data_IF_841265983072
#
_entry.id   IF_841265983072
#
_cell.length_a   1.000
_cell.length_b   1.000
_cell.length_c   1.000
_cell.angle_alpha   90.00
_cell.angle_beta   90.00
_cell.angle_gamma   90.00
#
_symmetry.space_group_name_H-M   'P 1'
#
loop_
_entity.id
_entity.type
_entity.pdbx_description
1 polymer ?
#
# COMPACT_ATOMS: atom_id res chain seq x y z
N UNK A 1 4.68 -13.80 0.67
CA UNK A 1 5.65 -13.59 -0.07
C UNK A 1 7.38 -12.95 0.27
N UNK A 2 7.92 -13.90 0.13
CA UNK A 2 9.14 -13.66 0.86
C UNK A 2 10.25 -12.45 0.34
N UNK A 3 10.69 -11.49 1.04
CA UNK A 3 11.84 -10.23 1.07
C UNK A 3 12.70 -10.87 1.29
N UNK A 4 13.99 -10.44 0.09
CA UNK A 4 15.27 -10.88 0.09
C UNK A 4 16.42 -9.76 0.02
N UNK A 5 17.50 -9.80 0.72
CA UNK A 5 18.18 -8.83 0.39
C UNK A 5 19.72 -9.87 0.14
N UNK A 6 19.89 -10.25 -0.92
CA UNK A 6 21.25 -10.90 -1.03
C UNK A 6 22.78 -10.22 -0.81
N UNK A 7 23.70 -10.85 -0.28
CA UNK A 7 24.95 -10.46 -0.35
C UNK A 7 25.72 -11.43 -0.98
N UNK A 8 26.61 -11.33 -2.51
CA UNK A 8 27.10 -12.40 -2.85
C UNK A 8 28.50 -12.90 -2.61
N UNK A 9 29.26 -11.85 -1.85
CA UNK A 9 30.77 -11.52 -1.66
C UNK A 9 31.11 -12.69 -0.13
N UNK A 10 31.93 -13.55 -0.29
CA UNK A 10 32.05 -14.23 1.35
C UNK A 10 32.77 -13.74 2.40
N UNK A 11 31.73 -12.66 2.93
CA UNK A 11 31.33 -12.65 3.95
C UNK A 11 31.19 -13.21 5.35
N UNK A 12 31.47 -13.11 6.37
CA UNK A 12 31.77 -13.95 7.49
C UNK A 12 29.79 -13.67 7.64
N UNK A 13 28.95 -14.28 7.94
CA UNK A 13 27.45 -13.94 8.22
C UNK A 13 27.49 -12.64 9.53
N UNK A 14 27.98 -13.12 10.60
CA UNK A 14 28.09 -12.55 11.48
C UNK A 14 28.82 -10.73 11.22
N UNK A 15 29.55 -10.79 10.50
CA UNK A 15 29.81 -9.91 10.14
C UNK A 15 28.74 -8.83 9.10
N UNK A 16 28.25 -9.25 8.24
CA UNK A 16 26.95 -9.31 7.64
C UNK A 16 25.63 -8.55 8.40
N UNK A 17 25.37 -9.51 9.42
CA UNK A 17 24.70 -8.89 9.97
C UNK A 17 24.67 -8.08 11.34
N UNK A 18 25.57 -7.39 10.93
CA UNK A 18 25.93 -6.12 11.62
C UNK A 18 25.20 -4.53 11.56
N UNK A 19 24.82 -4.49 10.14
CA UNK A 19 24.42 -3.62 9.43
C UNK A 19 22.59 -4.15 8.81
N UNK A 20 21.88 -3.32 9.46
CA UNK A 20 20.54 -3.66 9.02
C UNK A 20 20.54 -2.77 8.25
N UNK A 21 19.36 -2.80 6.65
CA UNK A 21 19.16 -2.22 5.98
C UNK A 21 17.68 -1.90 5.75
N UNK A 22 17.08 -0.50 5.70
CA UNK A 22 16.27 0.22 5.48
C UNK A 22 15.64 -0.11 3.89
N UNK A 23 14.15 -0.86 3.74
CA UNK A 23 13.71 -1.02 2.59
C UNK A 23 12.09 -0.37 2.82
N UNK A 24 12.03 0.02 1.70
CA UNK A 24 10.72 0.82 1.49
C UNK A 24 10.03 0.05 0.12
N UNK A 25 8.65 -0.20 1.04
CA UNK A 25 7.86 -0.65 -0.08
C UNK A 25 7.17 -0.05 -0.61
N UNK A 26 6.71 0.18 -2.11
CA UNK A 26 5.81 1.43 -2.38
C UNK A 26 6.44 2.56 -3.05
N UNK A 27 5.68 3.40 -3.56
CA UNK A 27 6.06 4.62 -3.91
C UNK A 27 4.94 5.08 -4.28
N UNK A 28 3.80 6.02 -3.48
CA UNK A 28 2.91 7.07 -3.94
C UNK A 28 2.70 7.77 -5.39
N UNK A 29 4.17 8.25 -5.51
CA UNK A 29 3.99 9.15 -6.18
C UNK A 29 4.20 9.19 -7.75
N UNK A 30 4.37 7.42 -7.89
CA UNK A 30 4.84 6.77 -9.30
C UNK A 30 3.15 5.88 -9.30
N UNK A 31 2.81 6.89 -10.32
CA UNK A 31 1.87 6.38 -11.19
C UNK A 31 1.58 4.69 -11.06
N UNK A 32 2.37 4.12 -11.51
CA UNK A 32 1.99 2.35 -11.47
C UNK A 32 2.17 1.68 -10.72
N UNK A 33 2.51 2.91 -9.23
CA UNK A 33 2.76 1.67 -7.91
C UNK A 33 1.59 2.03 -7.18
N UNK A 34 1.22 0.63 -6.98
CA UNK A 34 -0.19 0.34 -6.26
C UNK A 34 -0.20 -0.44 -5.24
N UNK A 35 0.98 -0.56 -4.62
CA UNK A 35 0.89 -0.97 -3.13
C UNK A 35 0.15 0.36 -1.98
N UNK A 36 -0.69 -0.77 -1.60
CA UNK A 36 -1.55 0.38 -0.28
C UNK A 36 -0.85 0.72 1.28
N UNK A 37 -0.39 -0.52 1.21
CA UNK A 37 0.56 -1.20 2.23
C UNK A 37 0.69 -2.68 3.06
N UNK A 38 1.35 -3.04 3.56
CA UNK A 38 1.93 -4.60 4.24
C UNK A 38 1.80 -4.85 5.36
N UNK A 39 1.71 -5.97 5.92
CA UNK A 39 2.56 -6.60 7.01
C UNK A 39 3.42 -7.53 7.20
N UNK A 40 3.83 -7.86 7.94
CA UNK A 40 5.30 -8.18 8.13
C UNK A 40 5.01 -9.06 9.37
N UNK A 41 5.97 -10.66 9.04
CA UNK A 41 6.14 -11.85 9.26
C UNK A 41 4.41 -12.26 10.21
N UNK A 42 3.66 -12.10 8.94
CA UNK A 42 2.25 -12.64 9.15
C UNK A 42 1.90 -12.04 11.01
N UNK A 43 2.27 -10.83 11.10
CA UNK A 43 1.86 -9.92 12.12
C UNK A 43 1.09 -8.53 11.50
N UNK A 44 -0.23 -9.40 12.08
CA UNK A 44 -1.49 -8.69 11.38
C UNK A 44 -1.32 -7.41 12.90
N UNK A 45 -1.04 -6.84 13.71
CA UNK A 45 -1.39 -5.99 14.55
C UNK A 45 -0.28 -4.80 13.69
N UNK A 46 0.17 -4.50 13.54
CA UNK A 46 0.94 -3.30 12.31
C UNK A 46 0.94 -3.64 10.87
N UNK A 47 0.05 -2.70 10.37
CA UNK A 47 -0.39 -2.50 9.18
C UNK A 47 1.03 -1.45 8.73
N UNK A 48 1.75 -1.74 7.62
CA UNK A 48 2.90 -0.36 7.58
C UNK A 48 2.12 0.15 6.16
N UNK A 49 1.69 1.40 6.52
CA UNK A 49 1.18 2.48 4.95
C UNK A 49 2.72 2.17 4.04
N UNK A 50 2.09 2.45 2.30
CA UNK A 50 2.95 2.82 1.83
C UNK A 50 3.79 3.97 1.55
N UNK A 51 3.24 5.00 2.17
CA UNK A 51 3.57 6.41 2.76
C UNK A 51 2.25 7.01 3.52
N UNK A 52 3.49 7.85 4.68
CA UNK A 52 2.97 8.77 5.49
C UNK A 52 2.01 9.37 5.05
N UNK A 53 1.98 9.81 4.02
CA UNK A 53 1.02 11.13 3.14
C UNK A 53 -0.38 10.17 3.10
N UNK A 54 -0.52 9.00 2.64
CA UNK A 54 -2.03 8.10 2.64
C UNK A 54 -2.40 8.64 3.82
N UNK A 55 -1.97 8.26 5.40
CA UNK A 55 -2.59 8.20 6.44
C UNK A 55 -2.69 9.67 7.38
N UNK A 56 -1.86 10.44 6.34
CA UNK A 56 -2.23 11.95 6.76
C UNK A 56 -3.41 12.38 5.83
N UNK A 57 -3.73 12.23 4.76
CA UNK A 57 -4.88 12.90 4.12
C UNK A 57 -5.97 11.80 4.00
N UNK A 58 -5.87 10.92 4.90
CA UNK A 58 -7.05 9.88 5.00
C UNK A 58 -8.43 10.40 5.53
N UNK A 59 -9.21 10.16 5.01
CA UNK A 59 -10.83 10.80 5.47
C UNK A 59 -11.87 10.18 6.07
N UNK A 60 -12.22 10.40 7.19
CA UNK A 60 -13.30 9.66 8.15
C UNK A 60 -14.12 8.98 6.81
N UNK A 61 -14.63 7.90 7.04
CA UNK A 61 -15.71 6.94 6.34
C UNK A 61 -16.08 6.09 6.92
N UNK A 62 -17.46 5.65 7.10
CA UNK A 62 -18.23 4.91 7.94
C UNK A 62 -19.89 5.15 8.03
N UNK A 63 -20.26 3.83 8.53
CA UNK A 63 -22.02 4.42 8.86
C UNK A 63 -22.42 5.56 9.02
N UNK A 64 -23.27 6.42 8.27
CA UNK A 64 -23.62 7.79 8.23
C UNK A 64 -22.63 8.68 7.96
N UNK A 65 -21.34 8.43 7.88
CA UNK A 65 -19.92 9.37 7.42
C UNK A 65 -19.37 8.93 6.09
N UNK A 66 -19.27 10.10 5.57
CA UNK A 66 -18.70 10.36 4.25
C UNK A 66 -19.46 10.78 3.37
N UNK A 67 -19.21 10.39 2.08
CA UNK A 67 -20.05 11.24 0.91
C UNK A 67 -20.70 9.74 -0.51
N UNK A 68 -21.80 9.72 -0.35
CA UNK A 68 -22.64 8.99 -1.19
C UNK A 68 -23.79 8.95 -1.66
N UNK A 69 -23.94 10.01 -1.92
CA UNK A 69 -24.71 11.05 -2.51
C UNK A 69 -24.17 11.85 -3.99
N UNK A 70 -24.96 11.84 -4.88
CA UNK A 70 -24.47 13.16 -5.90
C UNK A 70 -24.23 14.35 -5.29
N UNK A 71 -23.32 14.84 -5.85
CA UNK A 71 -22.89 16.20 -5.26
C UNK A 71 -23.89 17.87 -5.38
N UNK A 72 -24.61 17.27 -6.48
CA UNK A 72 -26.09 18.63 -6.44
C UNK A 72 -26.47 18.40 -5.73
N UNK A 73 -26.92 17.35 -5.17
CA UNK A 73 -27.98 17.07 -3.80
C UNK A 73 -27.76 17.47 -2.29
N UNK A 74 -26.78 17.47 -2.13
CA UNK A 74 -26.30 18.06 -0.43
C UNK A 74 -25.14 19.12 -0.87
N UNK A 75 -25.47 20.53 -0.95
CA UNK A 75 -24.43 21.64 -1.41
C UNK A 75 -23.98 22.24 -0.41
N UNK A 76 -24.96 22.11 0.96
CA UNK A 76 -24.10 22.22 2.21
C UNK A 76 -22.54 21.67 2.70
N UNK A 77 -22.78 20.27 1.79
CA UNK A 77 -21.94 19.16 2.76
C UNK A 77 -20.58 19.41 1.41
N UNK A 78 -21.02 19.66 0.36
CA UNK A 78 -20.22 20.29 -0.53
C UNK A 78 -19.18 21.39 -0.67
N UNK A 79 -19.70 22.55 0.24
CA UNK A 79 -19.39 23.76 0.53
C UNK A 79 -18.68 23.65 1.81
N UNK A 80 -18.86 22.36 2.52
CA UNK A 80 -17.70 21.83 3.52
C UNK A 80 -16.90 21.39 3.06
N UNK A 81 -16.80 20.94 2.17
CA UNK A 81 -15.83 19.76 1.28
C UNK A 81 -14.49 20.59 1.13
N UNK A 82 -14.02 20.89 2.45
CA UNK A 82 -12.68 21.62 1.82
C UNK A 82 -11.89 20.22 1.60
N UNK A 83 -10.51 20.53 0.87
CA UNK A 83 -9.53 19.41 1.01
C UNK A 83 -8.77 19.44 2.17
N UNK A 84 -9.34 18.48 2.81
CA UNK A 84 -8.66 17.62 4.12
C UNK A 84 -7.28 17.48 3.84
N UNK A 85 -6.31 18.75 4.45
CA UNK A 85 -4.89 18.91 4.07
C UNK A 85 -4.58 18.08 5.26
N UNK A 86 -5.23 17.28 6.03
CA UNK A 86 -4.76 15.93 7.12
C UNK A 86 -4.97 17.00 8.49
N UNK A 87 -6.01 17.35 8.36
CA UNK A 87 -6.97 17.74 9.35
C UNK A 87 -7.31 16.65 10.67
N UNK A 88 -7.26 15.50 9.79
CA UNK A 88 -8.13 14.07 10.62
C UNK A 88 -7.26 12.95 10.18
N UNK A 89 -5.82 13.28 10.46
CA UNK A 89 -4.94 11.87 10.22
C UNK A 89 -6.05 10.43 10.84
N UNK A 90 -5.02 9.60 9.84
CA UNK A 90 -5.69 7.69 10.46
C UNK A 90 -4.48 7.91 11.99
N UNK A 91 -4.75 8.30 12.82
CA UNK A 91 -3.62 7.92 14.30
C UNK A 91 -4.54 7.11 15.02
N UNK A 92 -3.81 5.76 14.48
CA UNK A 92 -4.04 4.07 15.28
C UNK A 92 -2.57 3.61 15.67
N UNK A 93 -2.98 2.69 16.86
CA UNK A 93 -1.68 2.01 16.76
C UNK A 93 -1.56 0.79 15.83
N UNK A 94 -2.46 0.33 14.83
CA UNK A 94 -2.35 -0.34 14.43
C UNK A 94 -1.81 0.09 12.97
N UNK A 95 -1.83 1.47 12.74
CA UNK A 95 -1.12 1.60 11.60
C UNK A 95 0.21 2.70 11.53
N UNK A 96 1.50 1.94 10.82
CA UNK A 96 3.07 2.16 11.05
C UNK A 96 2.84 3.06 9.51
N UNK A 97 3.48 4.65 10.22
CA UNK A 97 3.46 4.93 8.78
C UNK A 97 4.99 5.48 8.05
N UNK A 98 5.74 5.20 9.02
CA UNK A 98 7.23 5.10 8.88
C UNK A 98 7.46 4.93 7.41
N UNK A 99 6.90 3.85 6.34
CA UNK A 99 6.75 3.11 5.54
C UNK A 99 8.18 2.17 5.37
N UNK A 100 9.17 2.16 6.20
CA UNK A 100 10.23 1.70 6.37
C UNK A 100 10.15 -0.13 7.30
N UNK A 101 10.55 -1.17 6.62
CA UNK A 101 11.05 -1.73 7.29
C UNK A 101 12.85 -2.27 7.49
N UNK A 102 12.66 -2.41 8.39
CA UNK A 102 14.79 -2.86 8.53
C UNK A 102 14.69 -4.47 8.25
N UNK A 103 15.74 -4.47 7.10
CA UNK A 103 16.00 -6.29 6.59
C UNK A 103 17.84 -6.48 7.05
N UNK A 104 17.79 -7.69 7.57
CA UNK A 104 19.55 -7.79 7.95
C UNK A 104 19.69 -8.67 6.17
N UNK A 105 20.87 -8.22 5.52
CA UNK A 105 21.28 -9.57 4.45
C UNK A 105 21.08 -10.76 5.09
N UNK A 106 20.60 -11.20 3.66
CA UNK A 106 20.51 -12.84 3.73
C UNK A 106 19.10 -13.43 5.27
N UNK A 107 18.53 -12.26 5.37
CA UNK A 107 17.14 -12.79 5.88
C UNK A 107 16.14 -13.10 4.98
N UNK A 108 15.21 -14.19 4.93
CA UNK A 108 13.99 -14.51 4.14
C UNK A 108 12.75 -13.27 5.43
N UNK A 109 11.76 -12.51 4.62
CA UNK A 109 11.36 -11.25 5.47
C UNK A 109 10.19 -11.83 4.55
N UNK A 110 8.73 -12.70 5.43
CA UNK A 110 7.54 -12.63 4.69
C UNK A 110 6.60 -11.41 5.21
N UNK A 111 6.05 -11.31 3.73
CA UNK A 111 5.49 -10.19 3.61
C UNK A 111 3.54 -10.89 3.06
N UNK A 112 2.73 -9.84 3.78
CA UNK A 112 1.51 -9.95 3.33
C UNK A 112 0.71 -8.20 2.79
N UNK A 113 1.03 -8.15 1.73
CA UNK A 113 0.69 -6.98 0.70
C UNK A 113 -1.10 -6.80 0.31
N UNK A 114 -1.08 -5.44 0.63
CA UNK A 114 -2.33 -5.23 0.12
C UNK A 114 -2.24 -4.01 -1.13
N UNK A 115 -2.38 -4.67 -2.06
CA UNK A 115 -2.09 -4.40 -3.52
C UNK A 115 -2.93 -4.14 -4.79
N UNK A 116 -3.19 -3.12 -5.43
CA UNK A 116 -3.96 -3.31 -6.66
C UNK A 116 -3.68 -4.63 -7.91
N UNK A 117 -4.41 -5.53 -8.17
CA UNK A 117 -4.03 -6.33 -9.24
C UNK A 117 -3.58 -6.21 -10.68
N UNK A 118 -3.56 -4.83 -11.37
CA UNK A 118 -2.90 -4.44 -12.10
C UNK A 118 -1.81 -3.73 -12.14
N UNK A 119 -1.31 -3.69 -10.99
CA UNK A 119 -0.09 -2.48 -10.55
C UNK A 119 1.33 -3.37 -10.32
N UNK A 120 2.37 -2.58 -10.24
CA UNK A 120 3.61 -2.98 -9.45
C UNK A 120 3.79 -2.53 -8.22
N UNK A 121 4.63 -3.18 -7.36
CA UNK A 121 4.93 -2.60 -6.26
C UNK A 121 6.62 -2.34 -6.35
N UNK A 122 7.06 -1.67 -6.06
CA UNK A 122 8.40 -1.12 -6.14
C UNK A 122 9.28 -1.58 -4.50
N UNK A 123 10.69 -1.69 -4.97
CA UNK A 123 11.51 -1.57 -3.63
C UNK A 123 12.49 -0.63 -3.73
N UNK A 124 13.09 0.21 -2.70
CA UNK A 124 13.80 0.66 -2.40
C UNK A 124 14.64 0.70 -1.53
N UNK A 125 16.21 0.48 -1.38
CA UNK A 125 16.86 0.25 0.17
C UNK A 125 18.08 1.12 -0.23
N UNK A 126 17.98 2.14 -1.03
CA UNK A 126 19.32 3.43 -1.23
C UNK A 126 20.72 2.45 -2.15
N UNK A 127 21.05 1.12 -1.41
CA UNK A 127 21.89 1.14 -2.08
C UNK A 127 22.36 -0.25 -2.92
N UNK A 128 21.05 0.01 -3.55
CA UNK A 128 20.38 -1.31 -5.19
C UNK A 128 19.84 -0.45 -5.64
N UNK A 129 19.75 -0.92 -7.14
CA UNK A 129 19.03 -0.52 -7.83
C UNK A 129 17.29 -0.92 -7.77
N UNK A 130 16.44 0.15 -7.72
CA UNK A 130 15.15 -0.36 -7.35
C UNK A 130 14.69 -1.04 -8.17
N UNK A 131 14.02 -2.30 -7.61
CA UNK A 131 13.65 -3.67 -7.89
C UNK A 131 11.71 -3.02 -8.08
N UNK A 132 11.29 -3.73 -8.97
CA UNK A 132 9.67 -3.95 -9.24
C UNK A 132 9.20 -5.04 -9.11
N UNK A 133 7.73 -5.82 -8.66
CA UNK A 133 7.10 -6.72 -8.96
C UNK A 133 5.83 -6.87 -9.42
N UNK A 134 5.56 -7.07 -10.14
CA UNK A 134 3.60 -7.55 -10.43
C UNK A 134 3.25 -8.34 -10.21
N UNK A 135 1.94 -8.38 -9.73
CA UNK A 135 0.84 -9.53 -10.34
C UNK A 135 0.85 -9.85 -11.47
N UNK A 136 0.83 -11.42 -11.78
CA UNK A 136 0.46 -11.86 -13.38
C UNK A 136 -1.28 -11.59 -13.30
N UNK A 137 -1.42 -11.15 -14.51
CA UNK A 137 -3.26 -11.46 -14.96
C UNK A 137 -3.77 -12.45 -14.59
N UNK A 138 -3.25 -13.62 -14.90
CA UNK A 138 -3.65 -14.95 -15.01
C UNK A 138 -3.89 -15.30 -13.38
N UNK A 139 -3.42 -14.72 -12.58
CA UNK A 139 -3.90 -14.85 -11.17
C UNK A 139 -4.95 -14.81 -10.64
N UNK A 140 -5.58 -13.52 -11.05
CA UNK A 140 -6.15 -12.16 -10.69
C UNK A 140 -7.64 -12.22 -11.51
N UNK A 141 -7.30 -12.47 -13.04
CA UNK A 141 -8.44 -12.48 -14.13
C UNK A 141 -9.77 -12.90 -13.83
N UNK A 142 -9.57 -14.53 -12.93
CA UNK A 142 -10.57 -15.15 -13.06
C UNK A 142 -11.56 -14.58 -11.99
N UNK A 143 -10.67 -13.96 -10.73
CA UNK A 143 -11.80 -13.90 -9.71
C UNK A 143 -12.06 -12.33 -9.88
N UNK A 144 -11.53 -11.25 -10.51
CA UNK A 144 -11.94 -9.95 -11.02
C UNK A 144 -13.26 -9.94 -12.03
N UNK A 145 -13.12 -11.04 -12.64
CA UNK A 145 -14.17 -11.34 -13.88
C UNK A 145 -15.64 -11.71 -13.12
N UNK A 146 -15.18 -12.41 -11.84
CA UNK A 146 -16.99 -12.69 -11.18
C UNK A 146 -17.20 -11.38 -10.24
N UNK A 147 -16.22 -10.30 -9.87
CA UNK A 147 -16.46 -9.02 -9.11
C UNK A 147 -17.18 -8.37 -10.76
N UNK A 148 -17.12 -8.35 -11.73
CA UNK A 148 -17.44 -7.14 -12.85
C UNK A 148 -18.85 -6.92 -12.53
N UNK A 149 -19.00 -5.76 -12.33
CA UNK A 149 -20.52 -4.64 -11.82
C UNK A 149 -21.49 -5.43 -13.18
N UNK A 150 -22.34 -6.15 -13.13
CA UNK A 150 -23.65 -5.91 -14.16
C UNK A 150 -24.22 -4.32 -14.34
N UNK A 151 -24.04 -3.35 -14.94
CA UNK A 151 -25.09 -2.32 -15.01
C UNK A 151 -25.73 -2.44 -16.05
N UNK A 152 -27.25 -2.37 -15.16
CA UNK A 152 -28.26 -1.78 -16.18
C UNK A 152 -28.25 -0.71 -16.48
N UNK A 153 -28.14 -0.58 -17.93
CA UNK A 153 -28.61 0.45 -18.58
C UNK A 153 -30.29 0.20 -19.12
N UNK A 154 -31.02 1.03 -18.94
CA UNK A 154 -32.52 1.28 -19.12
C UNK A 154 -32.62 2.04 -20.16
N UNK A 155 -33.34 1.77 -20.43
CA UNK A 155 -34.13 2.57 -22.08
C UNK A 155 -33.46 3.94 -22.49
N UNK A 156 -32.55 3.72 -23.07
CA UNK A 156 -32.34 5.43 -23.64
C UNK A 156 -32.92 5.71 -24.22
N UNK A 157 -34.03 6.67 -23.62
CA UNK A 157 -35.16 7.57 -24.66
C UNK A 157 -34.19 8.47 -25.69
#
# INVERSE_FOLDING_TARGET
APLRLELQEPIEPDLANLNVVPVRLGALAHWQDGLFGYFVNDDYTSFHCSDAAAAGLARQVGPNQGFLQPINLVPDHFAKFVPDTGTTPVNHPYIETSGLMWVQPNQDVNLTLLVEPHSVVHATCGLLPRKEIGLRREWTAAALAKLSPTFRFGPLL
#
